data_IF_264027685741
#
_entry.id   IF_264027685741
#
_cell.length_a   1.000
_cell.length_b   1.000
_cell.length_c   1.000
_cell.angle_alpha   90.00
_cell.angle_beta   90.00
_cell.angle_gamma   90.00
#
_symmetry.space_group_name_H-M   'P 1'
#
loop_
_entity.id
_entity.type
_entity.pdbx_description
1 polymer ?
#
# COMPACT_ATOMS: atom_id res chain seq x y z
N UNK A 1 -41.61 -31.66 -44.31
CA UNK A 1 -42.30 -33.37 -43.80
C UNK A 1 -42.28 -32.58 -42.27
N UNK A 2 -43.45 -32.57 -41.67
CA UNK A 2 -44.40 -33.69 -41.13
C UNK A 2 -44.22 -34.05 -39.56
N UNK A 3 -44.17 -34.14 -38.80
CA UNK A 3 -46.18 -33.88 -37.94
C UNK A 3 -46.19 -33.29 -36.82
N UNK A 4 -46.98 -32.55 -36.43
CA UNK A 4 -48.26 -32.60 -36.06
C UNK A 4 -48.85 -33.97 -34.83
N UNK A 5 -49.36 -32.94 -34.38
CA UNK A 5 -50.51 -34.00 -33.34
C UNK A 5 -50.65 -32.96 -32.34
N UNK A 6 -51.83 -33.09 -31.37
CA UNK A 6 -53.34 -32.93 -31.70
C UNK A 6 -53.68 -31.98 -30.86
N UNK A 7 -54.93 -31.20 -31.48
CA UNK A 7 -55.79 -30.68 -29.87
C UNK A 7 -56.95 -31.22 -29.37
N UNK A 8 -57.59 -31.25 -27.83
CA UNK A 8 -58.91 -31.44 -28.00
C UNK A 8 -59.83 -30.46 -27.44
N UNK A 9 -61.04 -30.41 -27.95
CA UNK A 9 -61.90 -29.96 -28.55
C UNK A 9 -63.06 -30.49 -27.85
N UNK A 10 -63.83 -29.91 -26.75
CA UNK A 10 -65.18 -30.48 -25.97
C UNK A 10 -66.38 -29.75 -26.26
N UNK A 11 -67.50 -29.45 -26.95
CA UNK A 11 -68.30 -29.03 -26.96
C UNK A 11 -69.24 -29.79 -25.56
N UNK A 12 -70.83 -28.48 -25.49
CA UNK A 12 -71.36 -27.16 -25.02
C UNK A 12 -73.12 -28.07 -24.83
N UNK A 13 -73.60 -27.18 -24.03
CA UNK A 13 -75.25 -27.27 -23.94
C UNK A 13 -75.27 -26.46 -22.73
N UNK A 14 -76.16 -25.23 -21.75
CA UNK A 14 -77.28 -24.64 -22.89
C UNK A 14 -77.87 -24.54 -21.38
N UNK A 15 -78.06 -23.04 -21.76
CA UNK A 15 -79.36 -22.44 -21.33
C UNK A 15 -79.99 -21.82 -19.39
N UNK A 16 -80.25 -20.76 -19.40
CA UNK A 16 -81.31 -19.90 -18.99
C UNK A 16 -81.27 -18.92 -18.27
N UNK A 17 -81.32 -17.89 -18.80
CA UNK A 17 -81.83 -16.69 -18.34
C UNK A 17 -82.36 -16.14 -17.23
N UNK A 18 -81.49 -15.31 -16.07
CA UNK A 18 -82.10 -14.96 -14.78
C UNK A 18 -81.55 -13.45 -14.85
N UNK A 19 -81.89 -12.18 -15.16
CA UNK A 19 -81.79 -11.08 -14.89
C UNK A 19 -81.76 -11.01 -13.58
N UNK A 20 -81.07 -10.97 -12.33
CA UNK A 20 -80.55 -10.14 -11.09
C UNK A 20 -80.16 -9.34 -11.41
N UNK A 21 -80.42 -7.93 -10.97
CA UNK A 21 -79.00 -6.87 -10.45
C UNK A 21 -78.72 -6.98 -9.40
N UNK A 22 -77.17 -7.28 -9.07
CA UNK A 22 -76.37 -7.40 -8.10
C UNK A 22 -76.10 -5.29 -8.14
N UNK A 23 -75.88 -5.23 -7.22
CA UNK A 23 -75.16 -3.98 -6.31
C UNK A 23 -73.74 -4.64 -6.80
N UNK A 24 -73.48 -3.15 -7.94
CA UNK A 24 -72.01 -3.39 -8.28
C UNK A 24 -71.21 -2.77 -6.90
N UNK A 25 -70.43 -3.95 -5.80
CA UNK A 25 -69.49 -3.52 -4.92
C UNK A 25 -68.09 -3.11 -5.83
N UNK A 26 -68.19 -2.00 -5.73
CA UNK A 26 -67.19 -1.10 -5.95
C UNK A 26 -65.81 -1.95 -5.03
N UNK A 27 -64.98 -2.53 -6.23
CA UNK A 27 -63.54 -3.21 -5.74
C UNK A 27 -62.74 -2.28 -5.32
N UNK A 28 -62.62 -1.32 -3.75
CA UNK A 28 -61.60 -0.92 -3.80
C UNK A 28 -60.60 -1.94 -3.74
N UNK A 29 -59.24 -1.80 -4.74
CA UNK A 29 -58.04 -2.16 -5.30
C UNK A 29 -57.07 -1.83 -3.95
N UNK A 30 -57.16 -2.54 -2.96
CA UNK A 30 -56.17 -2.33 -2.38
C UNK A 30 -55.31 -2.02 -2.27
N UNK A 31 -54.85 -0.62 -2.24
CA UNK A 31 -53.32 0.38 -2.32
C UNK A 31 -52.94 -0.68 -1.65
N UNK A 32 -51.97 -1.91 -2.16
CA UNK A 32 -50.49 -2.33 -2.09
C UNK A 32 -49.96 -1.01 -1.71
N UNK A 33 -49.79 -0.34 -0.21
CA UNK A 33 -48.93 0.76 0.02
C UNK A 33 -47.39 0.17 -0.67
N UNK A 34 -46.28 0.83 -0.97
CA UNK A 34 -45.20 0.70 -1.45
C UNK A 34 -44.80 0.67 0.36
N UNK A 35 -44.03 -0.08 0.51
CA UNK A 35 -43.67 0.07 2.32
C UNK A 35 -42.89 1.15 2.91
N UNK A 36 -43.53 1.68 3.58
CA UNK A 36 -43.06 3.29 4.79
C UNK A 36 -41.41 2.89 4.62
N UNK A 37 -40.65 3.89 4.39
CA UNK A 37 -39.41 4.25 4.94
C UNK A 37 -39.47 3.39 6.46
N UNK A 38 -39.90 3.44 7.47
CA UNK A 38 -39.84 2.60 8.84
C UNK A 38 -40.02 0.86 8.73
N UNK A 39 -40.23 0.86 7.60
CA UNK A 39 -40.80 -1.11 7.32
C UNK A 39 -39.80 -1.32 7.10
N UNK A 40 -38.93 -1.37 6.30
CA UNK A 40 -37.26 -1.52 5.26
C UNK A 40 -36.09 -1.38 6.97
N UNK A 41 -36.39 -2.98 7.44
CA UNK A 41 -35.55 -3.66 8.16
C UNK A 41 -34.03 -2.97 7.64
N UNK A 42 -32.75 -2.22 7.85
CA UNK A 42 -31.86 -2.48 7.50
C UNK A 42 -30.95 -3.44 7.33
N UNK A 43 -30.27 -4.29 6.08
CA UNK A 43 -29.68 -5.26 6.27
C UNK A 43 -29.09 -5.09 7.71
N UNK A 44 -28.12 -5.90 8.69
CA UNK A 44 -27.20 -5.64 9.35
C UNK A 44 -26.33 -5.63 8.82
N UNK A 45 -25.40 -4.69 8.89
CA UNK A 45 -24.01 -4.11 8.46
C UNK A 45 -22.89 -5.73 8.46
N UNK A 46 -22.97 -6.81 8.02
CA UNK A 46 -22.44 -7.75 8.11
C UNK A 46 -20.46 -7.05 8.38
N UNK A 47 -20.00 -7.69 9.84
CA UNK A 47 -18.27 -6.99 9.70
C UNK A 47 -17.81 -7.10 8.55
N UNK A 48 -17.31 -6.22 7.90
CA UNK A 48 -16.27 -6.15 7.20
C UNK A 48 -14.92 -6.38 7.80
N UNK A 49 -14.65 -7.87 7.27
CA UNK A 49 -13.41 -8.25 7.29
C UNK A 49 -12.05 -6.77 6.60
N UNK A 50 -11.81 -5.71 7.13
CA UNK A 50 -11.41 -4.87 6.79
C UNK A 50 -9.80 -5.39 6.06
N UNK A 51 -9.87 -4.89 5.28
CA UNK A 51 -8.95 -5.43 4.36
C UNK A 51 -7.82 -5.18 4.49
N UNK A 52 -6.53 -5.98 4.57
CA UNK A 52 -5.09 -5.84 5.58
C UNK A 52 -4.17 -5.69 5.03
N UNK A 53 -3.41 -4.34 4.29
CA UNK A 53 -2.45 -4.16 3.34
C UNK A 53 -1.56 -3.73 4.58
N UNK A 54 -0.73 -4.37 4.51
CA UNK A 54 0.74 -4.34 5.07
C UNK A 54 1.92 -4.24 4.69
N UNK A 55 2.62 -3.80 4.88
CA UNK A 55 4.80 -3.84 4.42
C UNK A 55 5.10 -3.87 5.57
N UNK A 56 6.10 -4.70 5.30
CA UNK A 56 7.05 -5.02 6.07
C UNK A 56 8.60 -4.81 5.81
N UNK A 57 9.53 -3.32 6.17
CA UNK A 57 10.71 -3.21 5.18
C UNK A 57 11.65 -3.42 6.58
N UNK A 58 11.05 -3.75 7.68
CA UNK A 58 12.13 -3.78 9.05
C UNK A 58 13.69 -4.65 8.91
N UNK A 59 13.07 -5.74 8.11
CA UNK A 59 14.04 -6.64 8.14
C UNK A 59 15.10 -6.79 7.05
N UNK A 60 14.53 -5.58 6.28
CA UNK A 60 15.46 -5.74 5.09
C UNK A 60 16.73 -4.61 5.27
N UNK A 61 16.57 -3.27 6.01
CA UNK A 61 17.87 -2.57 6.46
C UNK A 61 18.15 -2.59 7.94
N UNK A 62 18.75 -3.63 8.27
CA UNK A 62 19.39 -4.28 9.36
C UNK A 62 20.71 -3.24 10.05
N UNK A 63 20.40 -2.65 11.09
CA UNK A 63 21.41 -1.52 10.80
C UNK A 63 22.66 -2.67 12.02
N UNK A 64 23.78 -2.23 11.45
CA UNK A 64 25.12 -3.19 11.75
C UNK A 64 25.96 -2.23 12.99
N UNK A 65 26.51 -3.02 14.06
CA UNK A 65 27.48 -1.96 14.93
C UNK A 65 28.17 -1.29 14.18
N UNK A 66 28.38 -0.43 14.65
CA UNK A 66 29.54 0.85 14.50
C UNK A 66 31.02 0.51 14.67
N UNK A 67 32.01 1.12 13.89
CA UNK A 67 33.70 0.39 14.06
C UNK A 67 33.89 1.52 15.55
N UNK A 68 33.49 2.75 15.02
CA UNK A 68 33.88 3.65 15.78
C UNK A 68 33.12 4.59 17.60
N UNK A 69 32.33 3.67 17.93
CA UNK A 69 32.00 3.59 19.05
C UNK A 69 32.81 3.59 20.21
N UNK A 70 33.62 2.92 20.00
CA UNK A 70 34.77 2.95 21.04
C UNK A 70 36.14 3.78 20.95
N UNK A 71 36.27 4.17 20.02
CA UNK A 71 37.70 4.85 19.43
C UNK A 71 37.61 6.18 20.25
N UNK A 72 38.84 6.43 20.90
CA UNK A 72 39.28 7.85 21.59
C UNK A 72 39.47 9.06 20.65
N UNK A 73 39.56 8.87 19.26
CA UNK A 73 39.90 9.88 18.45
C UNK A 73 38.93 10.70 18.51
N UNK A 74 39.28 11.89 17.96
CA UNK A 74 38.90 13.46 17.91
C UNK A 74 39.16 13.98 16.29
N UNK A 75 37.91 15.08 15.48
CA UNK A 75 37.76 15.31 14.12
C UNK A 75 37.49 16.63 14.77
N UNK A 76 37.82 17.67 13.73
CA UNK A 76 37.41 19.08 13.51
C UNK A 76 36.11 18.82 12.50
N UNK A 77 35.08 19.20 12.93
CA UNK A 77 33.97 19.01 11.78
C UNK A 77 33.33 20.53 11.82
N UNK A 78 33.13 20.52 10.76
CA UNK A 78 32.66 21.96 10.28
C UNK A 78 31.08 21.64 9.39
N UNK A 79 31.06 21.17 8.42
CA UNK A 79 29.44 20.13 8.13
C UNK A 79 29.35 18.89 7.82
N UNK A 80 27.88 18.00 7.57
CA UNK A 80 27.54 16.75 7.12
C UNK A 80 27.26 17.32 5.84
N UNK A 81 27.13 16.58 4.78
CA UNK A 81 27.01 16.34 3.66
C UNK A 81 26.56 15.06 3.35
N UNK A 82 25.21 14.99 2.56
CA UNK A 82 24.82 13.86 2.30
C UNK A 82 24.56 13.42 0.63
N UNK A 83 25.26 12.10 0.22
CA UNK A 83 25.46 12.14 -1.03
C UNK A 83 24.74 10.71 -1.66
N UNK A 84 24.70 10.16 -3.11
CA UNK A 84 24.03 9.16 -3.27
C UNK A 84 25.88 8.55 -3.22
N UNK A 85 25.60 7.10 -3.37
CA UNK A 85 26.89 6.30 -3.66
C UNK A 85 27.68 6.56 -4.81
N UNK A 86 27.17 6.99 -5.45
CA UNK A 86 27.85 7.44 -7.36
C UNK A 86 28.11 8.94 -6.94
N UNK A 87 28.20 9.30 -5.83
CA UNK A 87 28.94 10.70 -5.69
C UNK A 87 27.80 12.21 -6.07
N UNK A 88 26.38 11.41 -6.66
CA UNK A 88 26.14 12.35 -6.84
C UNK A 88 25.03 13.22 -6.07
N UNK A 89 23.94 14.11 -6.36
CA UNK A 89 22.83 14.68 -5.48
C UNK A 89 22.03 14.40 -4.44
N UNK A 90 21.27 14.01 -3.39
CA UNK A 90 20.82 13.24 -3.33
C UNK A 90 19.01 13.13 -4.20
N UNK A 91 18.68 12.55 -4.13
CA UNK A 91 17.14 12.67 -4.70
C UNK A 91 16.26 14.06 -3.76
N UNK A 92 15.54 14.71 -4.37
CA UNK A 92 15.00 15.94 -3.49
C UNK A 92 13.49 15.66 -2.37
N UNK A 93 13.20 14.21 -2.07
CA UNK A 93 12.31 13.79 -1.27
C UNK A 93 13.52 13.30 -0.18
N UNK A 94 14.43 12.74 -0.87
CA UNK A 94 15.56 12.44 0.59
C UNK A 94 16.16 13.74 0.89
N UNK A 95 16.74 14.27 0.52
CA UNK A 95 17.13 15.59 0.67
C UNK A 95 16.33 16.05 1.80
N UNK A 96 15.15 16.77 1.64
CA UNK A 96 13.87 17.15 2.28
C UNK A 96 13.58 16.26 3.34
N UNK A 97 14.06 15.15 3.46
CA UNK A 97 13.67 13.95 4.66
C UNK A 97 14.63 14.22 5.66
N UNK A 98 16.01 14.49 4.78
CA UNK A 98 16.96 15.32 5.93
C UNK A 98 17.18 16.53 6.37
N UNK A 99 16.69 17.49 5.65
CA UNK A 99 16.78 18.76 6.21
C UNK A 99 16.58 19.07 7.30
N UNK A 100 15.89 18.93 7.97
CA UNK A 100 15.75 19.13 9.69
C UNK A 100 16.44 18.41 10.42
N UNK A 101 17.77 17.68 10.29
CA UNK A 101 18.56 16.97 11.21
C UNK A 101 19.79 17.72 11.92
N UNK A 102 19.70 17.51 13.14
CA UNK A 102 20.93 18.20 13.80
C UNK A 102 22.29 17.69 13.39
N UNK A 103 23.37 18.74 12.96
CA UNK A 103 24.40 18.30 12.41
C UNK A 103 25.57 19.15 13.46
N UNK A 104 26.03 18.12 14.19
CA UNK A 104 27.58 18.75 14.79
C UNK A 104 28.64 19.47 14.53
N UNK A 105 29.35 20.42 14.80
CA UNK A 105 30.07 21.80 14.57
C UNK A 105 31.21 22.13 15.62
N UNK A 106 32.39 22.11 15.37
CA UNK A 106 33.74 21.95 16.05
C UNK A 106 34.07 20.55 16.27
N UNK A 107 34.86 20.97 17.06
CA UNK A 107 35.85 19.66 17.79
C UNK A 107 35.07 18.74 18.69
N UNK A 108 35.25 17.47 17.55
CA UNK A 108 33.89 16.47 17.84
C UNK A 108 34.83 14.94 18.00
N UNK A 109 34.30 14.19 18.97
CA UNK A 109 34.85 12.57 19.18
C UNK A 109 34.17 12.04 18.00
N UNK A 110 35.48 11.16 17.07
CA UNK A 110 35.04 10.22 16.00
C UNK A 110 33.64 9.67 16.11
N UNK A 111 33.00 9.30 17.57
CA UNK A 111 31.72 8.43 17.53
C UNK A 111 30.67 9.07 16.95
N UNK A 112 30.97 10.64 16.95
CA UNK A 112 29.73 11.77 16.01
C UNK A 112 29.24 10.83 14.96
N UNK A 113 30.37 10.32 14.18
CA UNK A 113 30.08 10.07 12.87
C UNK A 113 28.99 8.47 12.86
N UNK A 114 28.84 8.08 14.04
CA UNK A 114 28.32 6.64 14.18
C UNK A 114 26.92 7.59 14.57
N UNK A 115 26.53 8.46 15.44
CA UNK A 115 25.57 9.07 15.72
C UNK A 115 24.90 10.01 15.07
N UNK A 116 25.54 10.56 13.82
CA UNK A 116 24.64 11.15 12.75
C UNK A 116 24.54 10.20 11.66
N UNK A 117 24.90 9.26 11.32
CA UNK A 117 24.46 8.26 10.29
C UNK A 117 23.74 7.48 11.68
N UNK A 118 23.14 7.05 12.73
CA UNK A 118 22.12 6.82 13.46
C UNK A 118 20.75 7.53 13.03
N UNK A 119 21.16 8.50 13.33
CA UNK A 119 20.23 9.65 13.71
C UNK A 119 19.56 9.88 11.97
N UNK A 120 20.18 10.04 11.30
CA UNK A 120 19.96 10.22 9.87
C UNK A 120 19.20 9.13 9.42
N UNK A 121 19.83 7.66 9.29
CA UNK A 121 18.62 6.35 8.99
C UNK A 121 17.36 6.64 10.43
N UNK A 122 17.42 6.72 11.25
CA UNK A 122 16.38 6.98 12.46
C UNK A 122 15.09 7.90 11.12
N UNK A 123 15.96 9.22 10.85
CA UNK A 123 14.75 9.98 10.22
C UNK A 123 14.14 10.21 9.01
N UNK A 124 14.68 8.84 7.88
CA UNK A 124 14.57 8.50 6.96
C UNK A 124 13.43 7.30 7.06
N UNK A 125 13.48 6.85 8.21
CA UNK A 125 12.50 5.56 9.25
C UNK A 125 11.57 5.99 9.39
N UNK A 126 11.84 7.11 9.61
CA UNK A 126 10.09 7.72 10.76
C UNK A 126 9.57 8.40 9.29
N UNK A 127 10.23 8.96 8.49
CA UNK A 127 9.20 9.38 7.41
C UNK A 127 8.94 7.85 6.14
N UNK A 128 9.32 6.42 6.30
CA UNK A 128 8.78 5.62 5.66
C UNK A 128 9.33 5.44 4.30
N UNK A 129 10.87 5.93 4.38
CA UNK A 129 11.22 5.50 3.72
C UNK A 129 12.57 4.56 3.70
N UNK A 130 12.61 3.33 2.27
CA UNK A 130 13.10 2.33 2.61
C UNK A 130 15.02 2.69 2.05
N UNK A 131 15.49 3.45 2.71
CA UNK A 131 17.22 3.86 2.62
C UNK A 131 17.81 3.36 4.00
N UNK A 132 19.10 3.42 3.59
CA UNK A 132 20.02 3.07 4.88
C UNK A 132 21.06 4.10 4.38
N UNK A 133 21.95 4.72 5.55
CA UNK A 133 23.36 5.89 5.73
C UNK A 133 24.47 4.82 5.97
N UNK A 134 24.76 4.96 4.61
CA UNK A 134 26.57 4.33 4.77
C UNK A 134 27.75 5.88 4.86
N UNK A 135 28.91 5.11 6.50
CA UNK A 135 30.15 5.84 5.88
C UNK A 135 31.14 4.93 5.18
N UNK A 136 31.35 5.92 4.11
CA UNK A 136 32.48 5.59 3.27
C UNK A 136 33.40 5.62 3.84
N UNK A 137 34.42 4.91 3.40
CA UNK A 137 36.03 5.32 4.00
C UNK A 137 36.53 6.41 3.16
N UNK A 138 36.74 7.84 3.72
CA UNK A 138 37.59 8.81 3.33
C UNK A 138 37.91 9.27 4.67
N UNK A 139 39.06 10.14 4.24
CA UNK A 139 39.97 11.54 5.41
C UNK A 139 38.87 12.56 5.40
N UNK A 140 38.65 12.91 6.48
CA UNK A 140 38.05 14.01 7.14
C UNK A 140 39.56 15.61 7.08
N UNK A 141 39.69 15.67 6.25
CA UNK A 141 40.99 17.10 6.58
C UNK A 141 40.21 18.04 5.83
N UNK A 142 39.11 18.30 5.33
CA UNK A 142 38.67 19.62 5.47
C UNK A 142 37.73 19.77 6.23
N UNK A 143 37.35 18.94 6.97
CA UNK A 143 36.26 19.36 8.15
C UNK A 143 35.00 18.58 7.88
N UNK A 144 34.66 18.51 6.54
CA UNK A 144 33.63 17.91 5.76
C UNK A 144 33.20 16.26 6.19
N UNK A 145 32.43 15.80 6.69
CA UNK A 145 31.62 14.56 6.88
C UNK A 145 30.61 14.23 5.58
N UNK A 146 31.32 13.81 4.95
CA UNK A 146 30.12 12.56 3.70
C UNK A 146 29.80 11.42 4.30
N UNK A 147 28.22 11.42 4.17
CA UNK A 147 27.60 10.11 4.58
C UNK A 147 27.12 9.59 2.87
N UNK A 148 27.13 8.23 2.59
CA UNK A 148 26.65 7.91 1.39
C UNK A 148 24.67 7.33 2.08
N UNK A 149 23.82 8.20 1.39
CA UNK A 149 22.67 7.63 1.29
C UNK A 149 21.61 6.12 0.22
N UNK A 150 21.93 5.39 0.77
CA UNK A 150 21.49 3.86 -0.14
C UNK A 150 20.11 4.10 -0.16
N UNK A 151 19.41 4.17 -1.39
CA UNK A 151 17.94 4.24 -1.49
C UNK A 151 17.69 2.84 -1.97
N UNK A 152 16.52 1.81 -1.86
CA UNK A 152 15.76 1.06 -2.43
C UNK A 152 14.93 1.59 -2.95
N UNK A 153 14.89 0.66 -4.34
CA UNK A 153 13.81 0.53 -5.27
C UNK A 153 13.33 -0.95 -5.56
N UNK A 154 12.29 -0.95 -5.77
CA UNK A 154 11.77 -2.34 -6.39
C UNK A 154 12.34 -3.24 -7.66
N UNK A 155 12.62 -4.12 -8.09
CA UNK A 155 13.29 -4.52 -9.00
C UNK A 155 12.91 -5.76 -9.16
N UNK A 156 11.79 -6.85 -7.99
CA UNK A 156 11.36 -7.84 -8.93
C UNK A 156 10.07 -7.92 -7.54
N UNK A 157 9.00 -8.34 -8.43
CA UNK A 157 8.08 -8.46 -7.62
C UNK A 157 7.47 -10.49 -7.64
N UNK A 158 7.12 -10.95 -6.59
CA UNK A 158 6.61 -12.23 -6.74
C UNK A 158 5.61 -12.31 -5.61
N UNK A 159 4.25 -12.88 -6.74
CA UNK A 159 2.70 -13.35 -6.23
C UNK A 159 2.60 -14.26 -5.79
N UNK A 160 2.10 -14.25 -4.80
CA UNK A 160 2.08 -16.12 -4.51
C UNK A 160 0.53 -16.04 -4.22
N UNK A 161 0.11 -17.27 -4.62
CA UNK A 161 -1.86 -17.27 -4.40
C UNK A 161 -2.17 -16.69 -5.81
N UNK A 162 -3.67 -16.80 -5.95
CA UNK A 162 -4.60 -16.92 -6.91
C UNK A 162 -5.46 -15.50 -7.02
N UNK A 163 -4.90 -14.44 -8.11
CA UNK A 163 -6.04 -13.13 -7.49
C UNK A 163 -7.59 -13.10 -8.61
N UNK A 164 -7.68 -14.51 -8.89
CA UNK A 164 -8.49 -14.39 -10.15
C UNK A 164 -9.02 -13.69 -11.04
N UNK A 165 -10.47 -13.34 -10.90
CA UNK A 165 -10.85 -12.04 -11.93
C UNK A 165 -10.08 -10.98 -11.67
N UNK A 166 -9.39 -10.33 -10.32
CA UNK A 166 -8.42 -9.34 -9.97
C UNK A 166 -7.41 -9.44 -10.44
N UNK A 167 -6.53 -10.33 -10.94
CA UNK A 167 -5.21 -10.63 -11.29
C UNK A 167 -5.32 -9.03 -12.28
N UNK A 168 -5.95 -8.34 -13.43
CA UNK A 168 -5.18 -7.54 -14.34
C UNK A 168 -4.90 -6.03 -13.08
N UNK A 169 -6.37 -6.25 -12.06
CA UNK A 169 -6.27 -5.07 -11.09
C UNK A 169 -4.87 -4.76 -10.22
N UNK A 170 -4.79 -6.17 -9.98
CA UNK A 170 -3.35 -6.54 -8.77
C UNK A 170 -2.75 -6.06 -9.48
N UNK A 171 -2.12 -6.26 -10.53
CA UNK A 171 -1.05 -5.99 -11.68
C UNK A 171 -0.67 -4.61 -11.88
N UNK A 172 -1.53 -4.08 -12.54
CA UNK A 172 -1.57 -2.21 -12.15
C UNK A 172 -1.10 -1.38 -10.73
N UNK A 173 -1.57 -2.47 -9.67
CA UNK A 173 -1.10 -1.51 -8.48
C UNK A 173 0.53 -2.31 -8.20
N UNK A 174 1.02 -3.36 -8.49
CA UNK A 174 1.96 -3.77 -8.58
C UNK A 174 2.92 -3.20 -9.49
N UNK A 175 2.45 -2.41 -10.62
CA UNK A 175 3.46 -1.80 -11.66
C UNK A 175 3.39 -0.46 -10.77
N UNK A 176 2.51 0.49 -10.16
CA UNK A 176 2.58 1.55 -9.44
C UNK A 176 3.45 1.78 -8.62
N UNK A 177 3.50 0.31 -7.85
CA UNK A 177 4.58 0.53 -6.38
C UNK A 177 6.37 0.25 -7.12
N UNK A 178 6.45 -0.53 -8.21
CA UNK A 178 7.36 -1.05 -9.02
C UNK A 178 8.21 0.31 -9.61
N UNK A 179 7.14 1.31 -9.99
CA UNK A 179 7.57 2.92 -10.21
C UNK A 179 8.01 3.49 -9.17
N UNK A 180 8.18 2.82 -8.31
CA UNK A 180 8.56 4.31 -6.80
C UNK A 180 9.98 3.98 -6.42
N UNK A 181 10.55 5.19 -7.30
CA UNK A 181 11.91 5.29 -6.98
C UNK A 181 12.38 7.18 -6.32
N UNK A 182 12.46 6.97 -5.17
CA UNK A 182 13.32 6.06 -3.97
C UNK A 182 11.64 5.38 -3.56
N UNK A 183 11.69 4.24 -3.15
CA UNK A 183 10.76 3.43 -2.27
C UNK A 183 10.42 4.08 -1.04
N UNK A 184 9.31 4.46 -0.64
CA UNK A 184 8.34 4.70 0.58
C UNK A 184 7.56 3.69 0.94
N UNK A 185 7.88 3.07 2.25
CA UNK A 185 7.05 2.23 2.70
C UNK A 185 5.44 2.65 2.88
N UNK A 186 5.11 3.72 3.26
CA UNK A 186 3.72 4.15 3.09
C UNK A 186 2.85 4.27 1.84
N UNK A 187 3.66 4.69 1.22
CA UNK A 187 3.54 5.47 -0.47
C UNK A 187 3.03 3.64 -0.88
N UNK A 188 3.77 2.58 -0.73
CA UNK A 188 3.46 1.15 -1.27
C UNK A 188 2.18 0.62 -0.62
N UNK A 189 2.38 1.00 0.74
CA UNK A 189 0.97 0.29 1.54
C UNK A 189 -0.45 1.09 1.21
N UNK A 190 -0.18 2.55 0.65
CA UNK A 190 -1.38 3.20 0.50
C UNK A 190 -1.78 2.44 -1.37
N UNK A 191 -0.94 2.24 -2.04
CA UNK A 191 -1.44 1.64 -3.36
C UNK A 191 -2.11 0.40 -3.29
N UNK A 192 -1.75 -0.60 -1.80
CA UNK A 192 -1.86 -2.18 -1.86
C UNK A 192 -3.12 -1.81 -0.94
N UNK A 193 -3.81 -0.57 0.18
CA UNK A 193 -5.02 -0.39 0.52
C UNK A 193 -6.07 -0.58 -0.32
N UNK A 194 -5.59 0.08 -1.27
CA UNK A 194 -6.43 0.19 -2.53
C UNK A 194 -7.21 -1.51 -3.42
N UNK A 195 -6.03 -2.13 -3.07
CA UNK A 195 -6.09 -3.15 -3.47
C UNK A 195 -6.87 -4.14 -2.46
N UNK A 196 -7.06 -3.72 -1.17
CA UNK A 196 -7.46 -4.56 -0.17
C UNK A 196 -8.96 -4.37 -0.20
N UNK A 197 -9.61 -2.88 -0.68
CA UNK A 197 -10.61 -2.58 -0.71
C UNK A 197 -11.58 -3.55 -1.67
N UNK A 198 -11.31 -4.10 -2.12
CA UNK A 198 -11.95 -5.23 -3.09
C UNK A 198 -12.26 -6.71 -2.37
N UNK A 199 -13.97 -6.73 -1.90
CA UNK A 199 -14.29 -7.87 -1.52
C UNK A 199 -13.91 -9.76 -2.12
N UNK A 200 -13.20 -9.77 -1.03
CA UNK A 200 -12.76 -11.53 -1.57
C UNK A 200 -11.24 -11.15 -2.11
N UNK A 201 -10.76 -10.74 -1.79
CA UNK A 201 -9.56 -10.35 -2.20
C UNK A 201 -8.51 -9.73 -1.10
N UNK A 202 -7.54 -10.49 -0.16
CA UNK A 202 -6.25 -10.22 0.69
C UNK A 202 -4.91 -10.13 0.12
N UNK A 203 -4.61 -8.63 0.42
CA UNK A 203 -3.20 -8.66 0.18
C UNK A 203 -2.17 -8.48 1.34
N UNK A 204 -0.82 -9.12 1.19
CA UNK A 204 0.06 -8.50 2.24
C UNK A 204 1.71 -8.33 1.60
N UNK A 205 1.84 -7.56 1.54
CA UNK A 205 4.10 -7.43 1.20
C UNK A 205 4.57 -7.42 1.79
N UNK A 206 5.77 -8.22 1.65
CA UNK A 206 6.67 -8.35 2.40
C UNK A 206 8.02 -7.84 1.20
N UNK A 207 8.86 -6.93 2.03
CA UNK A 207 10.02 -6.46 1.31
C UNK A 207 11.40 -7.07 1.61
N UNK A 208 12.11 -7.55 1.04
CA UNK A 208 13.35 -8.45 0.77
C UNK A 208 14.57 -7.92 0.26
N UNK A 209 15.82 -7.52 0.63
CA UNK A 209 17.01 -6.81 0.08
C UNK A 209 17.35 -7.40 -0.77
N UNK A 210 17.77 -7.57 -1.65
CA UNK A 210 18.65 -8.00 -2.79
C UNK A 210 20.23 -7.68 -2.32
N UNK A 211 20.99 -8.41 -1.73
CA UNK A 211 22.02 -7.92 -1.56
C UNK A 211 23.05 -7.27 -2.47
N UNK A 212 23.32 -6.02 -2.63
CA UNK A 212 23.63 -5.39 -3.41
C UNK A 212 25.97 -6.12 -3.24
N UNK A 213 26.16 -6.54 -4.68
CA UNK A 213 27.86 -6.71 -4.43
C UNK A 213 28.36 -5.36 -3.99
N UNK A 214 29.33 -5.38 -3.35
CA UNK A 214 30.15 -4.32 -2.83
C UNK A 214 31.21 -4.48 -3.80
N UNK A 215 30.98 -2.85 -4.83
CA UNK A 215 32.20 -3.11 -5.47
C UNK A 215 33.31 -3.39 -4.66
N UNK A 216 34.32 -3.99 -5.12
CA UNK A 216 35.53 -3.54 -4.46
C UNK A 216 36.80 -2.52 -4.89
#
# INVERSE_FOLDING_TARGET
MGRGTRVKLGALAGVIAGVLAHPAAAQVAGQVGLPTRQEVTPPTPQPRTDSTASVDSRGALAEANCPFDASPLRLSLQRVEFTRPDGSPLQPQIAEALSGLETPTGDQPIAIVCSVRDAANAALRRKGWVASVQIPAQEITDGVLRLQVVTARIVEVRVRGDAGRYEPFLRRRIAAIQALDPLNEREAERILLLAGDVPGLDVALSLRLRAARQGR
#
